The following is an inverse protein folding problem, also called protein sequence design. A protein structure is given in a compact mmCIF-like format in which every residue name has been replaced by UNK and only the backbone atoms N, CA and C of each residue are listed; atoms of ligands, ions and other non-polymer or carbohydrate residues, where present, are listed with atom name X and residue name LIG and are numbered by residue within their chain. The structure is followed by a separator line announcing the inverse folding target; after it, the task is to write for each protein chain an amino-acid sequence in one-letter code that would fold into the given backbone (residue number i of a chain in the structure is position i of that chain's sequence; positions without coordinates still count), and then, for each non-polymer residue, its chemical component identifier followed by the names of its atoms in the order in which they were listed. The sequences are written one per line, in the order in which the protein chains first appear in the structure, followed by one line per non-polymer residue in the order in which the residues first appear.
data_IF_400501059707
#
_entry.id   IF_400501059707
#
_cell.length_a   1.000
_cell.length_b   1.000
_cell.length_c   1.000
_cell.angle_alpha   90.00
_cell.angle_beta   90.00
_cell.angle_gamma   90.00
#
_symmetry.space_group_name_H-M   'P 1'
#
loop_
_entity.id
_entity.type
_entity.pdbx_description
1 polymer ?
#
# COMPACT_ATOMS: atom_id res chain seq x y z
N UNK A 1 24.25 15.67 -49.22
CA UNK A 1 24.84 16.26 -48.11
C UNK A 1 23.97 15.14 -46.75
N UNK A 2 24.91 14.80 -45.85
CA UNK A 2 24.33 13.46 -44.98
C UNK A 2 23.33 13.60 -44.10
N UNK A 3 22.50 12.75 -44.53
CA UNK A 3 20.69 12.73 -44.23
C UNK A 3 20.60 13.03 -42.67
N UNK A 4 21.40 13.67 -41.48
CA UNK A 4 21.66 14.18 -40.21
C UNK A 4 21.80 15.33 -40.36
N UNK A 5 22.97 15.66 -41.15
CA UNK A 5 23.08 17.59 -41.23
C UNK A 5 21.85 17.80 -42.12
N UNK A 6 21.25 17.21 -43.19
CA UNK A 6 19.70 17.98 -43.86
C UNK A 6 18.90 18.16 -43.02
N UNK A 7 18.60 16.80 -41.83
CA UNK A 7 17.68 16.93 -40.93
C UNK A 7 18.08 18.10 -39.95
N UNK A 8 18.71 18.60 -39.45
CA UNK A 8 19.87 19.28 -39.02
C UNK A 8 19.34 20.72 -39.39
N UNK A 9 19.97 20.26 -40.46
CA UNK A 9 19.09 22.19 -41.63
C UNK A 9 17.95 22.08 -41.17
N UNK A 10 17.15 21.05 -41.63
CA UNK A 10 15.21 21.50 -41.60
C UNK A 10 14.84 21.88 -40.17
N UNK A 11 15.49 21.14 -38.89
CA UNK A 11 15.11 21.47 -37.47
C UNK A 11 15.28 23.04 -37.56
N UNK A 12 16.79 23.55 -37.87
CA UNK A 12 17.17 24.78 -37.03
C UNK A 12 16.18 25.79 -38.21
N UNK A 13 15.06 25.60 -38.89
CA UNK A 13 13.76 26.47 -39.82
C UNK A 13 13.75 26.93 -38.29
N UNK A 14 13.78 26.15 -37.13
CA UNK A 14 13.07 26.86 -35.89
C UNK A 14 14.09 27.40 -34.83
N UNK A 15 14.50 27.84 -34.42
CA UNK A 15 15.60 28.02 -33.17
C UNK A 15 15.73 27.24 -32.47
N UNK A 16 16.53 26.72 -32.28
CA UNK A 16 17.02 25.71 -31.25
C UNK A 16 17.95 25.53 -30.72
N UNK A 17 18.26 25.47 -29.09
CA UNK A 17 19.30 25.49 -28.47
C UNK A 17 20.03 24.26 -28.96
N UNK A 18 20.95 23.86 -28.28
CA UNK A 18 21.94 22.76 -28.14
C UNK A 18 21.46 21.51 -28.05
N UNK A 19 20.55 21.73 -26.86
CA UNK A 19 19.80 20.42 -26.16
C UNK A 19 18.78 19.82 -27.21
N UNK A 20 18.07 20.72 -27.59
CA UNK A 20 16.94 20.79 -28.72
C UNK A 20 17.29 20.22 -29.50
N UNK A 21 18.60 20.65 -30.35
CA UNK A 21 18.74 20.23 -31.92
C UNK A 21 19.79 18.63 -31.71
N UNK A 22 20.29 18.22 -30.62
CA UNK A 22 20.89 16.77 -30.34
C UNK A 22 19.61 16.01 -29.83
N UNK A 23 19.13 16.42 -29.28
CA UNK A 23 18.12 15.07 -28.99
C UNK A 23 17.22 14.61 -29.49
N UNK A 24 17.12 15.48 -31.14
CA UNK A 24 16.56 14.51 -32.24
C UNK A 24 17.74 13.61 -32.95
N UNK A 25 18.76 13.35 -32.52
CA UNK A 25 20.03 12.43 -32.87
C UNK A 25 20.45 11.61 -31.79
N UNK A 26 19.59 11.37 -30.62
CA UNK A 26 19.98 11.11 -29.29
C UNK A 26 20.50 9.50 -29.39
N UNK A 27 19.53 8.71 -30.24
CA UNK A 27 20.21 7.05 -30.79
C UNK A 27 21.18 7.36 -31.67
N UNK A 28 21.61 8.15 -32.92
CA UNK A 28 22.18 7.97 -33.31
C UNK A 28 23.72 7.60 -32.97
N UNK A 29 24.56 7.73 -31.89
CA UNK A 29 25.77 7.30 -31.25
C UNK A 29 25.52 8.03 -29.64
N UNK A 30 26.42 7.34 -29.33
CA UNK A 30 25.93 7.18 -27.41
C UNK A 30 27.58 7.69 -26.83
N UNK A 31 27.66 8.27 -25.76
CA UNK A 31 28.49 8.37 -24.90
C UNK A 31 28.88 10.04 -25.00
N UNK A 32 28.34 10.88 -25.25
CA UNK A 32 28.04 12.51 -25.01
C UNK A 32 26.51 12.70 -25.27
N UNK A 33 26.84 13.91 -24.34
CA UNK A 33 25.38 14.68 -23.74
C UNK A 33 24.54 15.10 -25.02
N UNK A 34 23.58 15.61 -24.82
CA UNK A 34 22.81 15.70 -26.43
C UNK A 34 23.05 17.22 -26.36
N UNK A 35 23.46 18.25 -25.36
CA UNK A 35 24.18 19.72 -25.11
C UNK A 35 25.48 19.35 -26.37
N UNK A 36 26.47 18.66 -25.97
CA UNK A 36 27.37 18.40 -27.17
C UNK A 36 26.75 17.80 -28.41
N UNK A 37 26.17 17.04 -28.67
CA UNK A 37 25.65 16.54 -29.89
C UNK A 37 24.48 17.65 -30.68
N UNK A 38 24.25 18.59 -30.12
CA UNK A 38 23.70 19.85 -30.64
C UNK A 38 25.06 20.81 -31.14
N UNK A 39 26.14 20.70 -29.99
CA UNK A 39 27.33 21.55 -30.94
C UNK A 39 27.96 20.99 -31.95
N UNK A 40 27.95 19.54 -31.98
CA UNK A 40 28.66 19.27 -33.15
C UNK A 40 27.71 18.75 -34.23
N UNK A 41 26.50 18.88 -34.37
CA UNK A 41 25.45 18.92 -35.51
C UNK A 41 25.57 20.36 -35.90
N UNK A 42 25.44 21.20 -35.26
CA UNK A 42 25.33 22.73 -35.51
C UNK A 42 26.91 23.30 -36.04
N UNK A 43 28.01 22.78 -35.47
CA UNK A 43 29.24 22.63 -36.39
C UNK A 43 29.34 22.37 -38.02
N UNK A 44 29.05 21.00 -37.88
CA UNK A 44 28.81 19.96 -39.26
C UNK A 44 28.17 20.81 -40.21
N UNK A 45 27.04 21.49 -39.90
CA UNK A 45 25.96 22.33 -41.11
C UNK A 45 26.39 23.95 -41.05
N UNK A 46 26.92 24.08 -40.43
CA UNK A 46 27.85 25.48 -40.50
C UNK A 46 29.18 25.33 -41.57
N UNK A 47 30.07 24.58 -41.45
CA UNK A 47 30.46 23.74 -42.68
C UNK A 47 29.91 23.73 -43.81
N UNK A 48 29.16 22.88 -44.19
CA UNK A 48 28.60 23.15 -45.07
C UNK A 48 27.72 23.46 -45.78
N UNK A 49 27.39 24.75 -44.65
CA UNK A 49 26.71 26.14 -45.17
C UNK A 49 27.40 27.12 -45.86
N UNK A 50 28.90 27.00 -44.84
CA UNK A 50 29.95 27.98 -45.16
C UNK A 50 30.65 27.57 -46.88
N UNK A 51 30.51 26.46 -47.03
CA UNK A 51 30.62 25.83 -48.18
C UNK A 51 30.24 26.59 -49.57
N UNK A 52 28.80 26.44 -49.26
CA UNK A 52 27.66 27.20 -49.73
C UNK A 52 27.82 28.69 -50.07
N UNK A 53 28.28 29.28 -49.19
CA UNK A 53 28.45 31.11 -48.90
C UNK A 53 26.88 31.49 -48.31
N UNK A 54 26.26 30.13 -47.55
CA UNK A 54 25.57 30.43 -46.61
C UNK A 54 25.95 30.11 -45.43
N UNK A 55 24.98 31.27 -44.17
CA UNK A 55 25.54 31.15 -43.19
C UNK A 55 24.35 30.49 -41.88
N UNK A 56 24.80 30.41 -40.86
CA UNK A 56 23.68 29.62 -40.16
C UNK A 56 22.91 30.60 -39.11
N UNK A 57 21.61 30.01 -39.04
CA UNK A 57 20.61 30.83 -38.53
C UNK A 57 21.33 30.90 -36.79
N UNK A 58 20.73 32.14 -36.40
CA UNK A 58 21.29 33.14 -35.07
C UNK A 58 20.38 32.35 -34.48
N UNK A 59 20.96 32.01 -33.31
CA UNK A 59 20.36 31.82 -31.69
C UNK A 59 19.81 32.90 -30.87
N UNK A 60 18.81 33.23 -30.50
CA UNK A 60 18.75 34.07 -29.78
C UNK A 60 17.69 33.09 -28.42
N UNK A 61 16.42 32.62 -28.55
CA UNK A 61 15.80 31.73 -27.74
C UNK A 61 15.68 30.66 -28.52
N UNK A 62 15.13 29.43 -27.16
CA UNK A 62 15.19 28.38 -27.89
C UNK A 62 13.37 28.33 -28.54
N UNK A 63 12.52 28.27 -29.14
CA UNK A 63 11.11 27.65 -29.67
C UNK A 63 11.03 26.86 -29.18
N UNK A 64 12.04 25.51 -29.01
CA UNK A 64 11.53 24.47 -28.46
C UNK A 64 11.27 24.19 -27.07
N UNK A 65 12.00 24.73 -26.46
CA UNK A 65 12.22 24.47 -24.84
C UNK A 65 11.84 25.74 -24.28
N UNK A 66 11.62 27.18 -24.42
CA UNK A 66 11.72 28.03 -24.33
C UNK A 66 13.08 28.48 -23.16
N UNK A 67 13.92 28.37 -22.97
CA UNK A 67 15.20 27.84 -22.72
C UNK A 67 15.23 27.16 -21.43
N UNK A 68 14.14 26.70 -20.84
CA UNK A 68 14.54 25.58 -20.09
C UNK A 68 15.51 24.99 -19.08
N UNK A 69 16.86 24.42 -20.45
CA UNK A 69 17.79 24.19 -20.16
C UNK A 69 18.28 24.49 -19.50
N UNK A 70 18.51 25.91 -19.40
CA UNK A 70 19.18 27.23 -18.82
C UNK A 70 18.90 27.21 -17.23
N UNK A 71 17.90 26.58 -16.63
CA UNK A 71 17.25 26.44 -16.00
C UNK A 71 17.29 25.41 -14.88
N UNK A 72 17.73 24.66 -15.47
CA UNK A 72 18.83 23.14 -14.51
C UNK A 72 19.47 23.17 -13.34
N UNK A 73 20.07 24.11 -12.72
CA UNK A 73 20.21 24.58 -11.28
C UNK A 73 19.19 24.98 -10.69
N UNK A 74 18.65 25.85 -11.24
CA UNK A 74 17.38 26.52 -10.10
C UNK A 74 16.50 25.59 -9.98
N UNK A 75 16.13 24.24 -10.76
CA UNK A 75 14.90 22.98 -10.56
C UNK A 75 15.89 22.03 -9.38
N UNK A 76 17.20 21.73 -10.06
CA UNK A 76 17.56 21.03 -8.94
C UNK A 76 17.95 21.91 -7.54
N UNK A 77 18.02 22.90 -7.80
CA UNK A 77 17.55 23.27 -5.67
C UNK A 77 16.87 23.38 -5.53
N UNK A 78 15.58 23.51 -5.67
CA UNK A 78 14.24 23.80 -5.47
C UNK A 78 13.76 22.45 -5.23
N UNK A 79 14.44 21.02 -6.27
CA UNK A 79 14.68 20.04 -5.77
C UNK A 79 15.29 19.13 -4.48
N UNK A 80 16.43 19.93 -4.25
CA UNK A 80 17.30 19.44 -3.18
C UNK A 80 16.34 20.10 -1.78
N UNK A 81 15.89 21.18 -1.98
CA UNK A 81 15.46 22.06 -0.76
C UNK A 81 14.40 21.02 -0.20
N UNK A 82 13.48 20.78 -1.17
CA UNK A 82 12.16 20.20 -0.42
C UNK A 82 12.49 18.55 0.02
N UNK A 83 13.92 17.64 -0.68
CA UNK A 83 14.43 16.50 -0.45
C UNK A 83 14.96 16.30 0.94
N UNK A 84 15.62 18.23 1.17
CA UNK A 84 16.07 17.79 2.88
C UNK A 84 14.95 17.85 4.11
N UNK A 85 13.59 17.99 3.57
CA UNK A 85 13.01 18.51 4.72
C UNK A 85 12.47 16.09 4.82
N UNK A 86 13.06 15.81 4.53
CA UNK A 86 12.55 14.41 4.58
C UNK A 86 13.61 13.24 4.89
N UNK A 87 13.77 11.71 5.11
CA UNK A 87 14.65 10.49 5.55
C UNK A 87 14.24 9.96 4.05
N UNK A 88 15.54 9.57 3.72
CA UNK A 88 15.30 8.97 2.27
C UNK A 88 16.83 8.01 1.88
N UNK A 89 16.79 7.26 1.63
CA UNK A 89 18.12 6.75 1.10
C UNK A 89 17.96 6.11 -0.79
N UNK A 90 17.00 6.35 -1.42
CA UNK A 90 16.81 6.32 -2.73
C UNK A 90 15.75 7.41 -3.12
N UNK A 91 16.22 8.12 -4.75
CA UNK A 91 15.28 9.14 -5.29
C UNK A 91 14.99 8.73 -6.40
N UNK A 92 13.99 9.91 -6.96
CA UNK A 92 14.25 10.00 -8.70
C UNK A 92 13.57 11.06 -8.79
N UNK A 93 14.35 11.60 -9.96
CA UNK A 93 13.63 13.04 -10.23
C UNK A 93 12.41 12.61 -11.57
N UNK A 94 11.21 13.45 -11.84
CA UNK A 94 10.39 13.16 -12.39
C UNK A 94 9.97 15.19 -12.99
N UNK A 95 10.00 15.28 -14.30
CA UNK A 95 9.24 16.62 -14.12
C UNK A 95 7.86 16.45 -15.45
N UNK A 96 7.10 17.64 -14.90
CA UNK A 96 5.99 17.66 -15.75
C UNK A 96 6.45 18.93 -16.49
N UNK A 97 6.44 18.86 -17.62
CA UNK A 97 6.29 20.02 -18.92
C UNK A 97 5.17 20.48 -19.35
N UNK A 98 5.18 21.77 -19.76
CA UNK A 98 3.95 22.21 -20.39
C UNK A 98 3.68 21.66 -21.82
N UNK A 99 2.30 21.42 -21.79
CA UNK A 99 1.74 20.82 -22.86
C UNK A 99 1.88 21.50 -24.40
N UNK A 100 2.17 22.95 -24.27
CA UNK A 100 2.82 23.53 -25.18
C UNK A 100 4.10 23.17 -25.98
N UNK A 101 5.44 22.98 -25.04
CA UNK A 101 6.09 22.61 -25.46
C UNK A 101 6.38 21.01 -25.55
N UNK A 102 5.23 20.21 -25.47
CA UNK A 102 4.95 18.88 -25.54
C UNK A 102 4.52 19.07 -27.49
N UNK A 103 3.52 20.00 -27.34
CA UNK A 103 3.20 20.17 -28.72
C UNK A 103 4.00 20.30 -29.73
N UNK A 104 4.98 21.28 -29.37
CA UNK A 104 5.99 21.92 -30.48
C UNK A 104 6.90 20.62 -30.69
N UNK A 105 7.22 19.99 -29.70
CA UNK A 105 7.96 18.69 -29.85
C UNK A 105 7.45 17.56 -30.28
N UNK A 106 6.06 17.63 -30.74
CA UNK A 106 5.77 16.45 -31.65
C UNK A 106 5.69 17.23 -33.06
N UNK A 107 5.62 18.30 -32.97
CA UNK A 107 5.35 18.99 -34.60
C UNK A 107 6.95 19.58 -34.89
N UNK A 108 7.68 19.15 -34.15
CA UNK A 108 9.28 18.96 -34.71
C UNK A 108 9.39 18.19 -35.33
N UNK A 109 8.83 16.98 -34.74
CA UNK A 109 9.09 15.74 -34.96
C UNK A 109 8.38 15.13 -36.29
N UNK A 110 7.18 16.02 -36.68
CA UNK A 110 6.72 15.27 -37.53
C UNK A 110 6.61 15.91 -39.03
N UNK A 111 7.95 17.50 -38.50
CA UNK A 111 8.37 17.68 -39.42
C UNK A 111 10.23 17.08 -40.18
N UNK A 112 10.68 16.73 -39.33
CA UNK A 112 11.87 16.68 -39.27
C UNK A 112 12.31 15.00 -38.98
N UNK A 113 11.36 13.97 -38.31
CA UNK A 113 11.62 12.48 -37.66
C UNK A 113 11.89 12.71 -36.36
N UNK A 114 10.98 11.72 -35.62
CA UNK A 114 11.37 11.58 -34.23
C UNK A 114 12.13 10.30 -34.02
N UNK A 115 12.26 9.26 -35.12
CA UNK A 115 12.78 8.16 -34.67
C UNK A 115 14.18 7.97 -33.84
N UNK A 116 14.91 8.92 -34.13
CA UNK A 116 15.90 8.84 -33.34
C UNK A 116 16.14 9.86 -32.03
N UNK A 117 14.84 10.19 -31.82
CA UNK A 117 15.03 11.54 -30.81
C UNK A 117 14.31 10.84 -29.19
N UNK A 118 15.28 12.01 -28.30
CA UNK A 118 14.79 11.97 -26.99
C UNK A 118 13.69 12.49 -26.58
N UNK A 119 13.04 12.13 -25.86
CA UNK A 119 11.98 13.11 -25.49
C UNK A 119 12.51 14.06 -24.30
N UNK A 120 12.03 15.78 -24.73
CA UNK A 120 12.58 16.64 -23.65
C UNK A 120 12.30 16.57 -22.10
N UNK A 121 11.39 15.68 -21.72
CA UNK A 121 11.26 15.27 -20.26
C UNK A 121 12.47 14.53 -20.05
N UNK A 122 12.81 13.27 -20.91
CA UNK A 122 13.37 12.36 -20.63
C UNK A 122 14.94 12.73 -20.08
N UNK A 123 15.67 14.00 -20.89
CA UNK A 123 17.07 14.50 -20.74
C UNK A 123 16.74 15.37 -19.56
N UNK A 124 15.86 16.04 -19.39
CA UNK A 124 15.32 17.08 -17.87
C UNK A 124 15.34 16.13 -16.81
N UNK A 125 14.53 15.13 -16.71
CA UNK A 125 14.85 14.07 -15.58
C UNK A 125 16.59 13.55 -15.51
N UNK A 126 16.75 13.49 -16.52
CA UNK A 126 18.45 12.62 -16.76
C UNK A 126 19.57 14.07 -15.83
N UNK A 127 19.69 15.60 -16.36
CA UNK A 127 20.59 16.45 -16.37
C UNK A 127 20.26 17.23 -14.46
N UNK A 128 18.72 17.23 -14.20
CA UNK A 128 18.56 17.46 -12.93
C UNK A 128 18.69 16.20 -12.10
N UNK A 129 18.83 15.25 -12.55
CA UNK A 129 19.01 14.08 -12.08
C UNK A 129 20.39 13.99 -11.61
N UNK A 130 21.59 14.16 -12.73
CA UNK A 130 22.57 14.28 -12.17
C UNK A 130 23.22 15.38 -11.00
N UNK A 131 22.44 16.62 -11.24
CA UNK A 131 22.53 17.63 -10.18
C UNK A 131 22.36 17.29 -9.11
N UNK A 132 21.34 16.89 -8.70
CA UNK A 132 20.42 16.83 -7.28
C UNK A 132 21.76 15.41 -7.01
N UNK A 133 21.57 13.78 -7.34
CA UNK A 133 22.53 12.96 -6.86
C UNK A 133 24.07 13.53 -6.88
N UNK A 134 24.72 14.41 -7.61
CA UNK A 134 25.76 14.85 -6.59
C UNK A 134 26.11 15.86 -5.82
N UNK A 135 24.94 16.40 -5.22
CA UNK A 135 24.72 17.30 -4.03
C UNK A 135 24.58 16.59 -2.89
N UNK A 136 22.91 15.82 -2.88
CA UNK A 136 22.63 14.76 -1.98
C UNK A 136 23.06 13.59 -1.36
N UNK A 137 24.52 13.20 -2.53
CA UNK A 137 24.91 11.75 -2.25
C UNK A 137 23.88 10.68 -2.39
N UNK A 138 22.97 10.81 -2.62
CA UNK A 138 21.72 9.59 -2.55
C UNK A 138 21.64 8.52 -3.98
N UNK A 139 21.25 7.42 -3.47
CA UNK A 139 21.05 7.05 -5.10
C UNK A 139 20.05 6.78 -5.82
N UNK A 140 20.14 6.85 -7.05
CA UNK A 140 18.87 7.06 -8.12
C UNK A 140 18.27 5.92 -8.38
N UNK A 141 17.08 5.43 -7.59
CA UNK A 141 16.19 4.09 -8.26
C UNK A 141 15.10 4.32 -8.80
N UNK A 142 15.35 3.76 -10.24
CA UNK A 142 14.15 3.75 -11.15
C UNK A 142 13.10 3.06 -11.67
N UNK A 143 12.92 2.19 -9.93
CA UNK A 143 12.40 0.79 -10.07
C UNK A 143 11.19 1.18 -8.51
N UNK A 144 11.48 1.39 -7.51
CA UNK A 144 11.33 1.84 -6.21
C UNK A 144 12.26 2.96 -5.30
N UNK A 145 12.28 3.94 -6.00
CA UNK A 145 12.61 4.92 -5.14
C UNK A 145 11.77 5.19 -3.73
N UNK A 146 11.96 5.92 -3.03
CA UNK A 146 11.88 6.09 -1.35
C UNK A 146 11.07 7.26 -1.95
N UNK A 147 11.00 8.31 -2.86
CA UNK A 147 10.51 9.54 -3.13
C UNK A 147 10.68 10.01 -4.21
N UNK A 148 9.75 10.40 -5.38
CA UNK A 148 10.33 11.04 -6.71
C UNK A 148 9.56 12.40 -6.23
N UNK A 149 10.77 13.19 -6.53
CA UNK A 149 10.18 14.34 -6.43
C UNK A 149 9.98 15.15 -7.99
N UNK A 150 8.74 15.63 -8.01
CA UNK A 150 8.27 16.04 -9.29
C UNK A 150 8.20 16.95 -9.80
N UNK A 151 8.86 18.17 -10.55
CA UNK A 151 9.13 19.15 -10.28
C UNK A 151 8.23 19.85 -12.11
N UNK A 152 7.53 20.79 -11.30
CA UNK A 152 6.49 21.31 -12.38
C UNK A 152 7.50 22.73 -12.83
N UNK A 153 8.05 22.23 -14.55
CA UNK A 153 8.87 23.00 -15.14
C UNK A 153 8.62 24.56 -15.24
N UNK A 154 7.19 24.99 -15.30
CA UNK A 154 6.63 25.87 -15.80
C UNK A 154 6.70 26.85 -14.28
N UNK A 155 6.84 26.48 -13.05
CA UNK A 155 7.11 27.83 -11.63
C UNK A 155 8.31 27.24 -10.98
N UNK A 156 8.39 25.91 -11.42
CA UNK A 156 9.69 25.81 -10.68
C UNK A 156 9.43 24.95 -9.19
N UNK A 157 8.27 24.59 -9.01
CA UNK A 157 7.45 24.22 -7.89
C UNK A 157 7.64 22.58 -7.59
N UNK A 158 8.16 21.78 -6.77
CA UNK A 158 8.43 20.58 -6.38
C UNK A 158 7.10 19.56 -5.59
N UNK A 159 6.72 18.98 -5.75
CA UNK A 159 5.77 18.02 -5.72
C UNK A 159 6.62 16.86 -4.96
N UNK A 160 6.50 16.40 -3.76
CA UNK A 160 7.31 14.99 -2.95
C UNK A 160 6.05 14.38 -3.06
N UNK A 161 6.74 13.00 -4.04
CA UNK A 161 5.72 11.94 -4.02
C UNK A 161 5.89 10.72 -2.77
N UNK A 162 6.37 10.91 -1.44
CA UNK A 162 6.74 9.93 -0.82
C UNK A 162 6.11 8.08 -0.89
N UNK A 163 6.66 7.40 -1.20
CA UNK A 163 6.37 6.00 -1.30
C UNK A 163 6.26 5.13 0.40
N UNK A 164 5.19 5.36 0.45
CA UNK A 164 4.81 4.66 2.04
C UNK A 164 5.63 3.78 2.18
N UNK A 165 5.98 3.17 4.03
CA UNK A 165 6.50 2.32 4.50
C UNK A 165 5.37 1.14 4.76
N UNK A 166 6.13 -0.57 5.07
CA UNK A 166 4.95 -1.19 4.85
C UNK A 166 5.87 -2.10 6.63
N UNK A 167 5.21 -2.17 8.02
CA UNK A 167 5.57 -2.89 8.87
C UNK A 167 4.37 -4.43 9.41
N UNK A 168 5.62 -5.39 9.07
CA UNK A 168 4.48 -6.77 9.16
C UNK A 168 4.99 -6.62 11.14
N UNK A 169 3.60 -7.57 11.71
CA UNK A 169 3.77 -7.85 13.08
C UNK A 169 2.41 -8.96 13.30
N UNK A 170 2.24 -8.95 14.24
CA UNK A 170 1.70 -9.86 15.13
C UNK A 170 0.83 -9.38 15.85
N UNK A 171 -0.73 -9.28 16.02
CA UNK A 171 -1.22 -8.76 17.40
C UNK A 171 -2.09 -9.42 18.13
N UNK A 172 -1.92 -9.38 19.45
CA UNK A 172 -3.17 -10.03 20.74
C UNK A 172 -4.21 -9.11 20.55
N UNK A 173 -5.51 -9.29 21.08
CA UNK A 173 -6.70 -8.49 21.10
C UNK A 173 -7.51 -9.39 22.35
N UNK A 174 -7.08 -7.99 23.86
CA UNK A 174 -7.93 -9.10 24.79
C UNK A 174 -9.20 -8.24 25.55
N UNK A 175 -9.61 -7.02 24.48
CA UNK A 175 -10.79 -5.97 24.54
C UNK A 175 -11.91 -7.39 23.54
N UNK A 176 -13.06 -7.20 24.36
CA UNK A 176 -14.43 -7.28 23.84
C UNK A 176 -15.40 -6.37 23.19
N UNK A 177 -14.54 -4.72 23.40
CA UNK A 177 -15.39 -3.85 22.98
C UNK A 177 -14.58 -2.74 21.93
N UNK A 178 -13.51 -3.54 21.29
CA UNK A 178 -12.70 -2.53 20.42
C UNK A 178 -12.79 -3.20 18.91
N UNK A 179 -13.06 -2.56 17.63
CA UNK A 179 -12.63 -3.68 16.58
C UNK A 179 -10.90 -3.89 16.26
N UNK A 180 -11.14 -4.49 14.84
CA UNK A 180 -9.69 -4.61 14.57
C UNK A 180 -8.91 -3.36 14.04
N UNK A 181 -10.10 -2.69 12.90
CA UNK A 181 -9.98 -1.36 12.37
C UNK A 181 -10.74 -0.68 12.85
N UNK A 182 -10.25 0.50 12.20
CA UNK A 182 -11.24 2.23 12.82
C UNK A 182 -12.43 2.26 12.15
N UNK A 183 -13.45 2.20 13.02
CA UNK A 183 -14.84 2.31 12.23
C UNK A 183 -14.89 4.20 12.22
N UNK A 184 -15.12 4.46 11.00
CA UNK A 184 -15.80 6.12 11.01
C UNK A 184 -17.39 5.78 10.98
N UNK A 185 -17.76 7.31 12.22
CA UNK A 185 -19.03 7.36 12.35
C UNK A 185 -19.73 7.24 11.21
N UNK A 186 -20.88 6.97 10.80
CA UNK A 186 -21.85 6.31 9.78
C UNK A 186 -22.56 7.81 9.71
N UNK A 187 -23.08 8.34 10.49
CA UNK A 187 -23.53 9.71 9.89
C UNK A 187 -22.36 10.94 9.59
N UNK A 188 -21.22 10.86 9.79
CA UNK A 188 -20.33 12.34 9.74
C UNK A 188 -19.28 11.48 8.62
N UNK A 189 -19.53 10.53 8.45
CA UNK A 189 -18.44 9.97 7.35
C UNK A 189 -16.76 9.77 8.30
N UNK A 190 -16.54 10.38 9.34
CA UNK A 190 -15.02 10.49 9.87
C UNK A 190 -14.79 11.94 10.36
N UNK A 191 -15.50 13.18 9.53
CA UNK A 191 -15.54 14.55 10.11
C UNK A 191 -16.01 15.01 11.43
N UNK A 192 -16.51 14.37 12.25
CA UNK A 192 -17.22 14.58 13.63
C UNK A 192 -18.68 15.17 13.51
N UNK A 193 -19.04 15.05 14.26
CA UNK A 193 -20.32 15.63 14.95
C UNK A 193 -21.27 15.31 16.26
N UNK A 194 -22.40 16.11 17.02
CA UNK A 194 -22.91 15.91 17.87
C UNK A 194 -22.97 14.39 18.23
N UNK A 195 -23.54 13.38 17.37
CA UNK A 195 -23.99 11.88 17.91
C UNK A 195 -22.52 10.82 18.13
N UNK A 196 -21.20 11.50 17.70
CA UNK A 196 -20.15 10.54 17.90
C UNK A 196 -19.12 11.80 18.90
N UNK A 197 -19.92 12.31 19.54
CA UNK A 197 -19.04 13.67 20.53
C UNK A 197 -18.07 14.19 19.57
N UNK A 198 -17.90 14.75 18.21
CA UNK A 198 -17.11 15.06 17.21
C UNK A 198 -15.65 14.34 17.37
N UNK A 199 -15.85 12.69 18.07
CA UNK A 199 -14.71 12.04 17.44
C UNK A 199 -14.36 11.62 15.95
N UNK A 200 -15.84 11.86 15.01
CA UNK A 200 -15.27 11.30 14.08
C UNK A 200 -16.36 9.89 13.88
N UNK A 201 -15.72 9.03 14.78
CA UNK A 201 -15.33 7.54 14.98
C UNK A 201 -16.40 6.74 15.92
N UNK A 202 -16.90 5.91 15.76
CA UNK A 202 -17.85 4.81 16.27
C UNK A 202 -17.62 3.69 17.54
N UNK A 203 -16.05 4.08 17.38
CA UNK A 203 -15.80 3.30 18.80
C UNK A 203 -14.52 4.18 19.34
N UNK A 204 -14.27 4.16 20.10
CA UNK A 204 -13.09 5.26 20.61
C UNK A 204 -11.71 4.79 19.84
N UNK A 205 -11.29 3.68 20.60
CA UNK A 205 -10.45 2.93 19.43
C UNK A 205 -10.24 1.68 18.78
N UNK A 206 -9.32 0.96 17.91
CA UNK A 206 -9.36 0.02 17.50
C UNK A 206 -7.85 -0.37 17.44
N UNK A 207 -7.41 -1.75 17.31
CA UNK A 207 -5.96 -2.71 17.25
C UNK A 207 -5.18 -2.04 16.46
N UNK A 208 -5.57 -0.79 15.01
CA UNK A 208 -5.12 -0.57 14.41
C UNK A 208 -4.64 0.91 14.52
N UNK A 209 -5.88 1.59 15.56
CA UNK A 209 -4.80 2.69 16.40
C UNK A 209 -4.12 2.54 16.95
N UNK A 210 -3.77 1.77 17.97
CA UNK A 210 -2.80 1.03 19.46
C UNK A 210 -1.65 1.40 18.72
N UNK A 211 -1.20 0.81 17.54
CA UNK A 211 -0.14 0.59 16.78
C UNK A 211 0.29 1.52 15.72
N UNK A 212 -0.62 1.84 14.79
CA UNK A 212 -0.95 3.25 13.88
C UNK A 212 -0.69 5.01 14.37
N UNK A 213 -1.10 4.98 15.08
CA UNK A 213 -0.61 6.29 15.64
C UNK A 213 0.34 6.73 16.74
N UNK A 214 1.27 5.52 16.98
CA UNK A 214 1.94 6.20 17.52
C UNK A 214 3.43 6.28 16.10
N UNK A 215 2.99 4.96 15.42
CA UNK A 215 4.15 5.00 14.28
C UNK A 215 3.71 5.82 13.50
N UNK A 216 2.44 6.71 13.14
CA UNK A 216 2.40 7.71 12.41
C UNK A 216 2.90 9.32 12.96
N UNK A 217 3.08 9.36 14.54
CA UNK A 217 4.00 10.28 15.28
C UNK A 217 5.48 9.97 15.04
N UNK A 218 5.74 9.39 15.10
CA UNK A 218 7.20 8.31 15.48
C UNK A 218 7.90 9.34 14.01
N UNK A 219 7.36 8.27 12.99
CA UNK A 219 7.53 8.49 11.60
C UNK A 219 7.28 9.73 10.77
N UNK A 220 6.42 10.91 11.44
CA UNK A 220 5.90 11.73 10.93
C UNK A 220 5.17 11.75 9.61
N UNK A 221 4.62 10.51 9.31
CA UNK A 221 3.84 10.35 8.18
C UNK A 221 2.24 10.60 8.68
N UNK A 222 1.49 10.61 7.45
CA UNK A 222 0.43 11.42 7.12
C UNK A 222 -0.90 10.38 7.87
N UNK A 223 -0.81 9.02 7.54
CA UNK A 223 -1.98 8.10 7.91
C UNK A 223 -1.41 6.70 8.00
N UNK A 224 -2.07 5.78 8.72
CA UNK A 224 -1.82 4.58 8.82
C UNK A 224 -3.36 3.75 8.00
N UNK A 225 -2.85 2.44 7.25
CA UNK A 225 -3.66 1.68 6.63
C UNK A 225 -3.14 0.04 7.31
N UNK A 226 -4.06 -0.64 7.80
CA UNK A 226 -4.28 -1.66 8.58
C UNK A 226 -4.37 -3.20 7.71
N UNK A 227 -3.50 -3.92 7.24
CA UNK A 227 -3.68 -4.95 6.49
C UNK A 227 -3.88 -6.28 7.11
N UNK A 228 -4.88 -6.44 7.79
CA UNK A 228 -4.83 -7.74 8.77
C UNK A 228 -4.98 -9.51 7.68
N UNK A 229 -4.24 -10.70 8.55
CA UNK A 229 -4.31 -12.17 7.71
C UNK A 229 -5.97 -12.50 8.12
N UNK A 230 -7.00 -11.82 7.38
CA UNK A 230 -8.32 -11.59 8.61
C UNK A 230 -8.66 -11.12 9.03
N UNK A 231 -9.87 -11.06 10.10
CA UNK A 231 -10.64 -10.15 11.12
C UNK A 231 -11.47 -11.13 12.14
N UNK A 232 -11.35 -10.79 13.04
CA UNK A 232 -12.48 -11.16 14.17
C UNK A 232 -13.76 -10.06 14.73
N UNK A 233 -14.78 -10.41 15.09
CA UNK A 233 -15.77 -9.50 15.52
C UNK A 233 -15.23 -8.28 16.26
N UNK A 234 -15.96 -7.91 16.77
CA UNK A 234 -15.84 -6.92 17.76
C UNK A 234 -15.38 -7.45 19.54
N UNK A 235 -16.55 -8.14 19.56
CA UNK A 235 -16.87 -8.94 20.85
C UNK A 235 -15.97 -10.20 21.36
N UNK A 236 -15.31 -10.58 19.80
CA UNK A 236 -13.97 -11.91 19.88
C UNK A 236 -12.45 -10.98 20.04
N UNK A 237 -12.63 -12.19 21.14
CA UNK A 237 -10.74 -11.82 21.31
C UNK A 237 -9.76 -12.34 20.82
N UNK A 238 -8.54 -12.49 20.38
CA UNK A 238 -7.59 -12.76 19.80
C UNK A 238 -6.61 -13.13 20.61
N UNK A 239 -5.68 -14.03 20.82
CA UNK A 239 -5.13 -15.01 22.09
C UNK A 239 -3.92 -15.51 21.16
N UNK A 240 -2.79 -16.50 22.31
CA UNK A 240 -1.91 -17.36 21.62
C UNK A 240 -1.14 -16.68 20.60
N UNK A 241 -1.20 -17.14 19.55
CA UNK A 241 -0.21 -16.75 18.65
C UNK A 241 0.00 -15.39 18.18
N UNK A 242 -1.58 -15.03 18.33
CA UNK A 242 -1.76 -13.53 17.68
C UNK A 242 -2.51 -13.60 16.10
N UNK A 243 -2.65 -12.61 15.50
CA UNK A 243 -3.36 -12.42 14.12
C UNK A 243 -2.02 -11.44 13.33
N UNK A 244 -1.59 -12.28 12.47
CA UNK A 244 -0.49 -11.10 11.46
C UNK A 244 -1.07 -10.04 10.88
N UNK A 245 -0.74 -9.01 10.56
CA UNK A 245 -0.62 -7.93 9.80
C UNK A 245 0.16 -7.30 9.21
N UNK A 246 0.24 -6.54 8.34
CA UNK A 246 0.82 -5.39 7.78
C UNK A 246 0.34 -4.11 7.82
N UNK A 247 1.17 -3.22 8.31
CA UNK A 247 0.74 -1.74 8.30
C UNK A 247 1.30 -1.20 7.44
N UNK A 248 0.50 0.08 6.54
CA UNK A 248 0.80 0.85 6.01
C UNK A 248 1.36 1.83 6.07
N UNK A 249 2.43 2.57 6.60
CA UNK A 249 1.92 4.44 6.84
C UNK A 249 2.71 4.86 5.47
N UNK A 250 1.55 6.14 5.13
CA UNK A 250 1.24 6.83 4.49
C UNK A 250 2.54 8.22 4.41
N UNK A 251 3.13 8.70 3.51
CA UNK A 251 4.27 9.65 2.73
C UNK A 251 4.97 9.87 4.49
N UNK A 252 5.87 8.58 5.15
CA UNK A 252 6.59 8.72 6.46
C UNK A 252 7.63 10.12 5.88
N UNK A 253 7.99 10.93 7.08
CA UNK A 253 9.46 11.96 6.84
C UNK A 253 10.51 11.48 7.79
N UNK A 254 10.22 10.30 8.49
CA UNK A 254 11.14 9.36 8.94
C UNK A 254 11.04 7.97 7.99
N UNK A 255 12.34 7.33 7.73
CA UNK A 255 12.53 5.85 7.21
C UNK A 255 12.70 4.71 8.30
N UNK A 256 13.62 5.31 9.68
CA UNK A 256 14.21 4.38 10.54
C UNK A 256 13.46 4.45 12.17
N UNK A 257 13.89 3.68 12.15
CA UNK A 257 12.85 3.61 13.23
C UNK A 257 13.44 1.92 14.67
N UNK A 258 13.33 1.99 15.90
CA UNK A 258 13.75 0.98 16.54
C UNK A 258 12.56 0.51 16.98
N UNK A 259 12.49 -0.61 16.16
CA UNK A 259 11.19 -1.80 16.48
C UNK A 259 10.76 -1.77 17.98
N UNK A 260 12.09 -2.20 18.77
CA UNK A 260 12.02 -2.40 20.26
C UNK A 260 11.24 -1.60 21.00
N UNK A 261 11.91 -0.08 20.72
CA UNK A 261 11.13 1.04 21.59
C UNK A 261 9.55 1.04 21.49
N UNK A 262 8.98 1.20 19.96
CA UNK A 262 7.88 1.30 19.18
C UNK A 262 7.05 0.22 19.90
N UNK A 263 7.90 -1.43 19.94
CA UNK A 263 7.17 -2.22 20.52
C UNK A 263 6.58 -1.77 21.93
N UNK A 264 6.77 -1.32 22.38
CA UNK A 264 7.03 -1.07 24.17
C UNK A 264 6.03 -0.29 24.23
N UNK A 265 6.15 0.74 23.56
CA UNK A 265 5.25 2.08 23.41
C UNK A 265 3.48 1.48 23.47
N UNK A 266 3.60 0.95 21.90
CA UNK A 266 2.48 0.70 21.41
C UNK A 266 1.74 -0.29 22.48
N UNK A 267 2.81 -1.53 23.21
CA UNK A 267 1.92 -2.11 24.25
C UNK A 267 1.72 -1.66 25.73
N UNK A 268 2.73 -0.54 25.88
CA UNK A 268 1.91 -0.02 27.01
C UNK A 268 0.85 0.76 26.84
N UNK A 269 0.84 1.12 25.83
CA UNK A 269 -0.29 2.23 24.83
C UNK A 269 -1.75 1.28 24.84
N UNK A 270 -1.36 0.55 24.60
CA UNK A 270 -2.38 -1.13 24.30
C UNK A 270 -3.28 -1.84 25.59
N UNK A 271 -2.62 -1.46 27.21
CA UNK A 271 -2.86 -2.09 27.85
C UNK A 271 -4.14 -2.32 28.42
N UNK A 272 -4.67 -4.04 28.78
CA UNK A 272 -5.60 -4.59 28.74
C UNK A 272 -6.55 -4.28 27.44
N UNK A 273 -5.86 -3.72 26.41
CA UNK A 273 -7.11 -4.14 25.14
C UNK A 273 -6.16 -4.98 23.66
N UNK A 274 -4.96 -4.90 23.68
CA UNK A 274 -4.18 -5.14 22.71
C UNK A 274 -2.45 -5.15 22.79
N UNK A 275 -2.15 -6.10 22.67
CA UNK A 275 -0.35 -6.08 22.37
C UNK A 275 -0.20 -6.90 21.02
N UNK A 276 1.26 -6.57 20.68
CA UNK A 276 2.22 -6.71 19.30
C UNK A 276 3.70 -6.61 19.65
N UNK A 277 3.85 -7.45 18.60
CA UNK A 277 5.01 -8.60 18.44
C UNK A 277 5.48 -8.64 17.54
N UNK A 278 7.29 -8.89 17.29
CA UNK A 278 7.57 -9.40 15.85
C UNK A 278 7.73 -8.43 14.61
N UNK A 279 7.82 -6.80 15.35
CA UNK A 279 7.40 -6.24 14.70
C UNK A 279 8.55 -5.94 13.39
N UNK A 280 8.74 -6.09 12.23
CA UNK A 280 9.79 -6.07 11.31
C UNK A 280 9.47 -5.30 9.60
N UNK A 281 10.21 -4.63 9.38
CA UNK A 281 10.08 -4.35 7.86
C UNK A 281 9.25 -5.09 7.24
N UNK A 282 8.53 -4.66 5.83
CA UNK A 282 7.65 -5.29 5.25
C UNK A 282 7.36 -4.99 3.84
N UNK A 283 6.42 -5.24 2.78
CA UNK A 283 6.67 -5.17 1.18
C UNK A 283 4.84 -5.38 0.83
N UNK A 284 4.90 -4.36 0.09
CA UNK A 284 3.30 -4.14 -0.54
C UNK A 284 3.46 -5.86 -1.05
N UNK A 285 4.06 -6.33 -1.15
CA UNK A 285 3.78 -7.94 -1.60
C UNK A 285 3.87 -9.10 -0.79
N UNK A 286 4.00 -8.51 0.34
CA UNK A 286 3.62 -9.12 1.73
C UNK A 286 1.85 -8.76 2.12
N UNK A 287 1.92 -7.84 2.15
CA UNK A 287 0.02 -7.03 1.71
C UNK A 287 -0.60 -8.11 0.84
N UNK A 288 -0.20 -8.77 -0.16
CA UNK A 288 -1.22 -9.76 -0.84
C UNK A 288 -1.00 -11.00 -0.45
N UNK A 289 -0.08 -11.44 0.09
CA UNK A 289 0.55 -12.48 0.66
C UNK A 289 -0.31 -12.53 1.69
N UNK A 290 -0.84 -12.39 2.91
CA UNK A 290 -1.01 -12.18 4.22
C UNK A 290 -2.84 -12.24 3.73
N UNK A 291 -3.36 -11.72 2.35
CA UNK A 291 -4.68 -11.66 2.05
C UNK A 291 -5.25 -12.77 1.28
N UNK A 292 -4.05 -13.43 0.72
CA UNK A 292 -4.41 -14.56 0.00
C UNK A 292 -4.38 -15.78 1.17
N UNK A 293 -3.73 -16.06 1.84
CA UNK A 293 -3.30 -16.98 2.63
C UNK A 293 -4.69 -16.86 3.36
N UNK A 294 -5.07 -18.51 3.64
CA UNK A 294 -6.60 -18.86 4.06
C UNK A 294 -6.23 -19.92 4.69
N UNK A 295 -5.77 -19.60 6.27
CA UNK A 295 -5.34 -20.82 7.55
C UNK A 295 -6.34 -20.99 7.93
N UNK A 296 -5.90 -22.70 8.45
CA UNK A 296 -7.14 -23.09 9.60
C UNK A 296 -6.54 -22.01 10.76
N UNK A 297 -8.07 -22.11 11.76
CA UNK A 297 -7.81 -21.57 12.81
C UNK A 297 -8.59 -22.25 14.07
N UNK A 298 -8.17 -22.15 15.27
CA UNK A 298 -8.23 -22.55 16.78
C UNK A 298 -8.97 -21.49 16.95
N UNK A 299 -10.27 -22.33 17.53
CA UNK A 299 -11.08 -20.90 18.36
C UNK A 299 -11.28 -22.34 19.63
N UNK A 300 -11.45 -20.92 20.83
CA UNK A 300 -12.23 -21.29 22.30
C UNK A 300 -13.32 -21.10 22.53
N UNK A 301 -14.26 -21.28 22.39
CA UNK A 301 -16.16 -20.95 22.19
C UNK A 301 -16.69 -21.54 23.61
N UNK A 302 -17.25 -20.38 24.30
CA UNK A 302 -18.47 -20.57 25.46
C UNK A 302 -19.63 -20.49 24.93
N UNK A 303 -20.42 -21.69 25.36
CA UNK A 303 -21.44 -22.02 24.46
C UNK A 303 -22.38 -21.69 25.29
N UNK A 304 -23.65 -21.25 25.69
CA UNK A 304 -24.65 -21.43 26.38
C UNK A 304 -25.83 -22.02 25.89
N UNK A 305 -26.88 -22.70 26.48
CA UNK A 305 -27.49 -23.98 26.23
C UNK A 305 -29.01 -23.12 26.89
N UNK A 306 -29.92 -23.17 26.09
CA UNK A 306 -31.63 -22.80 26.50
C UNK A 306 -32.51 -24.21 26.33
N UNK A 307 -32.07 -24.78 27.81
CA UNK A 307 -32.55 -25.85 27.97
C UNK A 307 -31.77 -27.00 29.01
N UNK A 308 -32.45 -28.29 29.51
CA UNK A 308 -31.80 -29.48 30.13
C UNK A 308 -31.26 -30.40 28.82
N UNK A 309 -29.76 -30.55 28.55
CA UNK A 309 -29.16 -31.34 27.92
C UNK A 309 -28.98 -32.44 28.81
N UNK A 310 -29.09 -33.49 28.63
CA UNK A 310 -28.15 -34.47 29.03
C UNK A 310 -26.38 -34.34 28.78
N UNK A 311 -25.70 -34.52 29.52
CA UNK A 311 -24.40 -34.42 28.90
C UNK A 311 -23.61 -35.25 28.17
N UNK A 312 -24.39 -36.88 28.38
CA UNK A 312 -23.92 -37.96 27.62
C UNK A 312 -24.55 -37.28 25.79
N UNK A 313 -25.37 -36.74 25.81
CA UNK A 313 -25.92 -35.97 24.68
C UNK A 313 -25.21 -35.26 23.62
N UNK A 314 -24.64 -34.32 24.87
CA UNK A 314 -23.68 -33.25 24.13
C UNK A 314 -22.56 -33.79 23.52
N UNK A 315 -22.15 -35.18 24.46
CA UNK A 315 -20.69 -35.38 24.15
C UNK A 315 -21.17 -36.38 22.59
N UNK A 316 -21.93 -37.24 22.03
CA UNK A 316 -22.62 -38.02 20.90
C UNK A 316 -22.14 -36.76 19.96
N UNK A 317 -23.02 -35.45 20.50
CA UNK A 317 -23.29 -34.56 19.40
C UNK A 317 -21.93 -34.17 19.02
N UNK A 318 -20.93 -33.47 19.87
CA UNK A 318 -19.53 -33.13 19.52
C UNK A 318 -18.64 -34.65 18.94
N UNK A 319 -18.66 -35.22 19.17
CA UNK A 319 -18.05 -36.42 18.58
C UNK A 319 -18.65 -37.08 17.16
N UNK A 320 -19.61 -36.47 16.79
CA UNK A 320 -20.33 -36.79 15.90
C UNK A 320 -20.04 -35.72 14.47
N UNK A 321 -19.86 -33.91 15.42
CA UNK A 321 -19.57 -32.93 14.04
C UNK A 321 -17.66 -32.86 14.44
N UNK A 322 -17.67 -33.64 14.89
CA UNK A 322 -15.71 -33.63 15.16
C UNK A 322 -15.30 -33.82 13.56
N UNK A 323 -14.77 -33.49 12.68
CA UNK A 323 -14.37 -33.56 11.11
C UNK A 323 -15.42 -33.88 10.08
N UNK A 324 -16.84 -33.19 10.41
CA UNK A 324 -17.72 -32.77 9.88
C UNK A 324 -17.60 -32.00 8.74
N UNK A 325 -18.14 -32.39 7.59
CA UNK A 325 -18.60 -30.93 6.59
C UNK A 325 -19.86 -30.39 6.66
N UNK A 326 -19.73 -29.19 6.79
CA UNK A 326 -20.98 -27.89 7.23
C UNK A 326 -20.98 -27.58 6.00
N UNK A 327 -22.34 -26.79 5.90
CA UNK A 327 -22.87 -26.10 4.81
C UNK A 327 -23.27 -24.53 5.37
N UNK A 328 -22.39 -24.01 5.16
CA UNK A 328 -23.02 -22.54 5.49
C UNK A 328 -23.14 -21.11 4.69
N UNK A 329 -24.55 -20.63 4.63
CA UNK A 329 -25.18 -19.78 3.80
C UNK A 329 -24.41 -18.57 4.49
N UNK A 330 -24.28 -17.37 3.82
CA UNK A 330 -23.62 -16.51 4.53
C UNK A 330 -24.95 -15.78 5.72
N UNK A 331 -24.05 -15.64 7.03
CA UNK A 331 -24.87 -15.39 8.05
C UNK A 331 -26.25 -14.11 7.86
N UNK A 332 -27.03 -14.12 8.75
CA UNK A 332 -28.01 -13.60 8.08
C UNK A 332 -27.77 -11.74 8.98
N UNK A 333 -26.53 -12.06 10.24
CA UNK A 333 -26.12 -10.82 10.30
C UNK A 333 -24.94 -9.90 9.61
N UNK A 334 -24.62 -10.76 8.45
CA UNK A 334 -23.53 -9.93 7.60
C UNK A 334 -24.37 -10.27 6.20
N UNK A 335 -25.43 -10.29 5.74
CA UNK A 335 -25.94 -10.60 4.77
C UNK A 335 -25.99 -8.94 3.59
N UNK A 336 -26.27 -7.66 4.10
CA UNK A 336 -26.25 -6.67 4.00
C UNK A 336 -25.16 -6.56 4.00
N UNK A 337 -23.81 -7.23 3.87
CA UNK A 337 -22.19 -6.76 3.16
C UNK A 337 -22.16 -7.66 2.81
N UNK A 338 -22.51 -9.01 2.04
CA UNK A 338 -21.59 -9.57 1.60
C UNK A 338 -23.01 -10.47 0.68
N UNK A 339 -22.58 -11.35 -0.61
CA UNK A 339 -23.23 -12.10 -1.37
C UNK A 339 -23.38 -13.06 -0.74
N UNK A 340 -25.36 -13.37 -0.77
CA UNK A 340 -25.95 -14.61 0.11
C UNK A 340 -25.77 -15.95 -0.60
N UNK A 341 -24.41 -16.35 -0.32
CA UNK A 341 -23.75 -17.97 -0.89
C UNK A 341 -23.91 -18.74 0.21
N UNK A 342 -24.40 -19.88 0.17
CA UNK A 342 -23.85 -21.14 0.44
C UNK A 342 -22.34 -21.85 0.40
N UNK A 343 -21.61 -21.87 1.59
CA UNK A 343 -20.67 -22.39 0.90
C UNK A 343 -20.33 -23.68 1.81
N UNK A 344 -19.39 -24.75 1.37
CA UNK A 344 -19.07 -25.70 2.29
C UNK A 344 -18.07 -25.54 2.61
N UNK A 345 -17.68 -25.82 4.24
CA UNK A 345 -16.50 -26.01 5.05
C UNK A 345 -16.42 -27.18 5.88
N UNK A 346 -14.95 -27.21 6.85
CA UNK A 346 -14.77 -28.47 7.38
C UNK A 346 -14.62 -27.84 8.70
N UNK A 347 -14.82 -28.44 9.77
CA UNK A 347 -14.08 -28.55 10.97
C UNK A 347 -13.17 -29.69 10.98
N UNK A 348 -12.03 -28.81 11.16
CA UNK A 348 -10.80 -30.17 11.75
C UNK A 348 -10.98 -31.13 12.50
N UNK A 349 -11.04 -30.24 13.88
CA UNK A 349 -11.27 -30.74 15.07
C UNK A 349 -12.22 -30.26 15.99
N UNK A 350 -12.87 -30.85 16.70
CA UNK A 350 -14.06 -30.33 18.12
C UNK A 350 -14.21 -31.27 19.09
N UNK A 351 -13.66 -30.45 20.46
CA UNK A 351 -13.67 -31.44 20.95
C UNK A 351 -14.35 -30.67 22.25
N UNK A 352 -14.95 -30.72 23.24
CA UNK A 352 -15.40 -30.16 24.91
C UNK A 352 -14.24 -29.58 25.56
N UNK A 353 -13.80 -28.54 26.28
CA UNK A 353 -12.83 -28.39 27.27
C UNK A 353 -13.48 -28.44 28.72
N UNK A 354 -14.37 -28.10 28.77
CA UNK A 354 -15.49 -28.03 30.14
C UNK A 354 -17.03 -28.49 29.81
N UNK A 355 -18.14 -28.92 30.66
CA UNK A 355 -19.34 -29.00 30.62
C UNK A 355 -20.01 -28.87 31.89
N UNK A 356 -21.12 -27.78 32.11
CA UNK A 356 -21.49 -27.27 33.25
C UNK A 356 -23.18 -27.76 32.64
N UNK A 357 -24.12 -26.99 33.72
CA UNK A 357 -25.70 -27.61 33.56
C UNK A 357 -26.18 -26.94 32.21
N UNK A 358 -25.32 -25.55 32.26
CA UNK A 358 -26.52 -24.40 31.04
C UNK A 358 -25.26 -24.28 30.35
N UNK A 359 -23.99 -24.37 30.61
CA UNK A 359 -22.99 -24.32 29.67
C UNK A 359 -21.86 -24.72 29.33
N UNK A 360 -21.44 -24.85 28.18
CA UNK A 360 -19.84 -25.66 27.60
C UNK A 360 -18.95 -24.95 26.82
N UNK A 361 -17.90 -25.48 26.95
CA UNK A 361 -16.61 -24.41 26.54
C UNK A 361 -16.15 -25.38 25.46
N UNK A 362 -16.14 -25.06 24.04
CA UNK A 362 -15.61 -25.90 22.92
C UNK A 362 -14.05 -25.22 22.62
N UNK A 363 -13.37 -26.28 21.90
CA UNK A 363 -12.18 -26.37 21.44
C UNK A 363 -12.43 -26.28 20.16
N UNK A 364 -12.18 -25.84 19.09
CA UNK A 364 -12.47 -26.00 17.75
C UNK A 364 -11.05 -25.34 16.95
N UNK A 365 -10.99 -26.45 15.71
CA UNK A 365 -9.87 -26.02 14.65
C UNK A 365 -10.73 -26.16 13.68
N UNK A 366 -10.80 -24.95 12.59
CA UNK A 366 -11.65 -25.07 11.52
C UNK A 366 -11.12 -24.58 10.17
N UNK A 367 -11.52 -25.19 9.33
CA UNK A 367 -11.41 -24.14 7.71
C UNK A 367 -11.45 -22.56 7.89
N UNK A 368 -10.67 -21.86 7.04
CA UNK A 368 -10.45 -20.51 6.66
C UNK A 368 -11.95 -20.26 6.55
N UNK A 369 -12.49 -19.18 6.83
CA UNK A 369 -13.73 -18.49 6.72
C UNK A 369 -14.72 -19.37 7.22
N UNK A 370 -15.04 -20.18 8.03
CA UNK A 370 -15.85 -20.71 9.05
C UNK A 370 -16.34 -19.69 9.80
N UNK A 371 -17.77 -19.47 9.81
CA UNK A 371 -18.36 -18.98 10.59
C UNK A 371 -19.03 -19.53 12.09
N UNK A 372 -17.94 -19.36 12.96
CA UNK A 372 -17.99 -20.14 13.96
C UNK A 372 -19.65 -20.23 14.85
N UNK A 373 -19.97 -18.94 14.96
CA UNK A 373 -21.14 -18.26 15.78
C UNK A 373 -22.50 -18.92 15.11
N UNK A 374 -22.36 -19.03 14.05
CA UNK A 374 -23.55 -19.87 13.08
C UNK A 374 -23.27 -21.22 12.68
N UNK A 375 -22.39 -21.82 12.85
CA UNK A 375 -21.76 -23.22 13.26
C UNK A 375 -22.57 -23.57 14.55
N UNK A 376 -22.53 -22.92 15.92
CA UNK A 376 -23.21 -23.15 16.99
C UNK A 376 -24.31 -23.38 17.38
N UNK A 377 -24.87 -22.00 16.51
CA UNK A 377 -26.07 -21.24 16.48
C UNK A 377 -27.65 -22.26 15.11
N UNK A 378 -26.91 -22.49 14.04
CA UNK A 378 -27.39 -23.16 13.17
C UNK A 378 -27.58 -21.96 12.44
N UNK A 379 -28.14 -20.56 12.34
CA UNK A 379 -28.69 -19.19 12.08
C UNK A 379 -29.75 -19.42 11.47
N UNK A 380 -30.99 -20.21 12.17
CA UNK A 380 -32.44 -20.46 11.73
C UNK A 380 -32.33 -21.72 10.67
N UNK A 381 -31.26 -22.69 10.36
CA UNK A 381 -31.04 -23.12 9.81
C UNK A 381 -30.27 -23.35 8.38
N UNK A 382 -29.28 -21.86 8.52
CA UNK A 382 -28.47 -21.56 7.63
C UNK A 382 -27.38 -22.22 7.25
N UNK A 383 -26.90 -22.76 8.37
CA UNK A 383 -25.79 -23.67 8.66
C UNK A 383 -26.48 -25.22 9.17
N UNK A 384 -26.05 -26.27 8.91
CA UNK A 384 -26.46 -27.56 8.28
C UNK A 384 -24.84 -28.61 8.25
N UNK A 385 -25.04 -29.32 9.13
CA UNK A 385 -25.57 -29.52 10.39
C UNK A 385 -24.59 -28.73 10.92
N UNK A 386 -25.21 -28.47 12.31
CA UNK A 386 -25.11 -27.22 13.30
C UNK A 386 -25.11 -27.52 14.85
N UNK A 387 -24.37 -27.37 15.66
CA UNK A 387 -24.71 -27.44 17.28
C UNK A 387 -25.98 -27.51 17.62
N UNK A 388 -26.64 -26.50 17.51
CA UNK A 388 -28.04 -26.56 18.41
C UNK A 388 -28.78 -27.30 17.48
N UNK A 389 -28.96 -27.34 16.34
CA UNK A 389 -29.86 -28.43 15.82
C UNK A 389 -29.53 -30.15 15.90
N UNK A 390 -28.19 -30.42 16.08
CA UNK A 390 -27.59 -31.66 16.53
C UNK A 390 -28.07 -32.03 17.95
N UNK A 391 -28.05 -31.27 18.96
CA UNK A 391 -28.34 -31.46 20.23
C UNK A 391 -29.99 -31.47 20.20
N UNK A 392 -30.61 -30.43 19.65
CA UNK A 392 -31.87 -30.43 19.56
C UNK A 392 -32.82 -29.19 20.28
N UNK A 393 -31.49 -28.52 21.10
CA UNK A 393 -32.18 -27.06 21.60
C UNK A 393 -31.38 -26.03 21.18
N UNK A 394 -31.32 -24.57 21.22
CA UNK A 394 -31.26 -23.84 21.00
C UNK A 394 -29.87 -23.60 21.41
N UNK A 395 -28.35 -22.79 21.02
CA UNK A 395 -27.84 -22.72 21.73
C UNK A 395 -26.97 -21.54 21.26
N UNK A 396 -26.36 -20.67 22.33
CA UNK A 396 -25.77 -19.32 22.00
C UNK A 396 -24.15 -18.98 22.37
N UNK A 397 -23.50 -18.16 21.42
CA UNK A 397 -21.80 -18.29 21.58
C UNK A 397 -22.30 -16.50 22.28
N UNK A 398 -21.56 -17.38 24.10
CA UNK A 398 -21.56 -15.61 24.86
C UNK A 398 -20.12 -15.85 25.08
N UNK A 399 -19.17 -16.35 24.25
CA UNK A 399 -17.98 -15.68 24.39
C UNK A 399 -17.29 -16.54 23.17
N UNK A 400 -15.91 -15.63 22.37
CA UNK A 400 -15.31 -16.68 21.21
C UNK A 400 -14.14 -15.82 21.20
N UNK A 401 -13.26 -16.70 21.47
CA UNK A 401 -11.58 -16.20 21.24
C UNK A 401 -11.19 -17.00 20.15
N UNK A 402 -10.09 -16.54 19.63
CA UNK A 402 -9.52 -16.90 18.34
C UNK A 402 -8.04 -17.36 19.00
N UNK A 403 -7.52 -19.00 19.40
CA UNK A 403 -6.55 -18.71 19.91
C UNK A 403 -5.59 -19.65 19.01
N UNK A 404 -5.86 -19.40 18.12
CA UNK A 404 -4.61 -19.54 16.84
C UNK A 404 -4.48 -19.09 15.33
N UNK A 405 -3.69 -18.69 14.68
CA UNK A 405 -3.82 -18.63 13.28
C UNK A 405 -3.04 -19.73 12.97
N UNK A 406 -2.85 -20.71 12.15
CA UNK A 406 -2.41 -22.42 11.53
C UNK A 406 -1.33 -21.40 10.50
N UNK A 407 -0.19 -20.48 10.76
CA UNK A 407 0.42 -20.01 9.66
C UNK A 407 1.76 -21.12 9.50
N UNK A 408 2.44 -20.89 8.45
CA UNK A 408 3.77 -21.48 8.16
C UNK A 408 4.97 -21.39 9.30
N UNK A 409 4.63 -20.32 10.70
CA UNK A 409 5.58 -20.15 11.57
C UNK A 409 5.28 -21.01 12.93
N UNK A 410 3.94 -21.46 12.86
CA UNK A 410 2.85 -22.04 13.58
C UNK A 410 2.11 -23.36 13.48
N UNK A 411 2.42 -23.86 12.75
CA UNK A 411 2.22 -25.03 12.84
C UNK A 411 2.72 -25.88 14.03
N UNK A 412 1.49 -26.21 14.42
CA UNK A 412 1.55 -27.09 15.91
C UNK A 412 0.94 -28.31 15.54
#
# INVERSE_FOLDING_TARGET
MNNNVNKAHQALQHDLCDHCLGRLFAQVDTGITNEERGQNMRMALALDLGARGEELPPHESCWLCDDLFEQLARFAEAAINELSEIEYDTFLIGTRIDPILQDREEQLWSEVGGETAEPIKSELNREIGKLVEASVRKEVDFTSPNVVALIDTRFGHVELNITPIFIYGRYRKFSREIPQTRWPCRACRGKGCKRCKDTGKMYETSVQEIIGDPLVEEMGGKDHFFHGMGREDVDARMLGTGRPFVLEIAEPRKRRIDFKAIENIVNKNGEGLADFSGLRWSAREEVRQIKALAPDKVYRVEVSVQGKVNKERIDEVIESLNQARITQQTPTRVVHRRADLARERTIRELAIESLDEDKFILRMRTESGTYVKEFISGDGGRTRPSVANAIGVPCQVTALDVIQIIDDNNEG
#
